data_IF_585837075416
#
_entry.id   IF_585837075416
#
_cell.length_a   1.000
_cell.length_b   1.000
_cell.length_c   1.000
_cell.angle_alpha   90.00
_cell.angle_beta   90.00
_cell.angle_gamma   90.00
#
_symmetry.space_group_name_H-M   'P 1'
#
loop_
_entity.id
_entity.type
_entity.pdbx_description
1 polymer ?
#
# COMPACT_ATOMS: atom_id res chain seq x y z
N UNK A 1 15.35 3.56 -15.22
CA UNK A 1 14.36 4.56 -15.94
C UNK A 1 13.15 4.15 -15.35
N UNK A 2 11.86 5.56 -15.18
CA UNK A 2 10.79 5.03 -14.67
C UNK A 2 9.43 5.35 -15.50
N UNK A 3 8.31 4.67 -15.26
CA UNK A 3 7.57 4.63 -16.35
C UNK A 3 6.18 4.56 -14.98
N UNK A 4 5.80 6.12 -15.47
CA UNK A 4 4.48 6.82 -14.56
C UNK A 4 3.05 5.75 -15.39
N UNK A 5 2.48 5.19 -14.47
CA UNK A 5 1.22 4.69 -15.25
C UNK A 5 -0.25 5.11 -14.55
N UNK A 6 -0.53 6.10 -15.69
CA UNK A 6 -2.27 6.01 -15.60
C UNK A 6 -2.96 4.94 -16.34
N UNK A 7 -3.27 4.09 -15.52
CA UNK A 7 -4.74 3.34 -16.59
C UNK A 7 -6.06 4.19 -15.49
N UNK A 8 -6.10 4.63 -16.95
CA UNK A 8 -7.62 5.90 -16.91
C UNK A 8 -8.53 4.40 -17.23
N UNK A 9 -9.07 3.27 -16.77
CA UNK A 9 -10.49 2.90 -16.58
C UNK A 9 -11.25 3.67 -17.38
N UNK A 10 -11.64 4.18 -18.51
CA UNK A 10 -12.89 4.22 -18.22
C UNK A 10 -14.06 3.96 -18.22
N UNK A 11 -14.49 4.10 -16.75
CA UNK A 11 -15.72 3.39 -16.55
C UNK A 11 -16.48 4.45 -16.88
N UNK A 12 -16.60 4.11 -18.52
CA UNK A 12 -18.28 4.22 -18.92
C UNK A 12 -19.00 3.49 -17.59
N UNK A 13 -19.64 4.67 -16.26
CA UNK A 13 -21.09 3.80 -15.58
C UNK A 13 -21.41 3.84 -17.00
N UNK A 14 -22.65 2.56 -17.01
CA UNK A 14 -23.73 2.13 -17.87
C UNK A 14 -24.87 3.43 -17.69
N UNK A 15 -24.09 4.88 -17.57
CA UNK A 15 -24.99 5.76 -17.18
C UNK A 15 -26.16 5.77 -18.11
N UNK A 16 -25.57 5.94 -19.36
CA UNK A 16 -26.80 6.25 -20.63
C UNK A 16 -26.60 5.15 -21.85
N UNK A 17 -26.11 3.80 -21.62
CA UNK A 17 -26.73 2.76 -22.63
C UNK A 17 -27.68 1.84 -21.97
N UNK A 18 -29.06 1.77 -22.41
CA UNK A 18 -29.91 1.26 -21.86
C UNK A 18 -30.13 -0.32 -22.61
N UNK A 19 -28.79 -0.08 -22.91
CA UNK A 19 -28.14 -1.74 -23.86
C UNK A 19 -26.79 -2.17 -23.54
N UNK A 20 -26.33 -3.36 -23.55
CA UNK A 20 -25.02 -3.62 -23.44
C UNK A 20 -24.53 -3.77 -25.10
N UNK A 21 -23.21 -3.07 -25.47
CA UNK A 21 -22.75 -2.88 -26.28
C UNK A 21 -22.28 -4.34 -27.29
N UNK A 22 -21.54 -5.35 -26.63
CA UNK A 22 -21.56 -6.85 -27.07
C UNK A 22 -23.23 -7.41 -27.87
N UNK A 23 -23.89 -7.50 -26.78
CA UNK A 23 -24.93 -8.44 -26.39
C UNK A 23 -26.16 -7.15 -26.93
N UNK A 24 -26.33 -6.16 -26.99
CA UNK A 24 -27.78 -5.27 -26.67
C UNK A 24 -28.20 -5.51 -26.29
N UNK A 25 -28.28 -6.27 -24.90
CA UNK A 25 -29.52 -6.30 -23.82
C UNK A 25 -29.84 -5.70 -22.77
N UNK A 26 -30.43 -5.10 -21.61
CA UNK A 26 -30.59 -4.53 -20.85
C UNK A 26 -29.37 -4.79 -19.92
N UNK A 27 -29.26 -5.91 -19.43
CA UNK A 27 -28.25 -6.52 -19.06
C UNK A 27 -27.35 -7.65 -19.59
N UNK A 28 -26.17 -8.40 -19.37
CA UNK A 28 -25.54 -9.13 -20.30
C UNK A 28 -25.20 -10.23 -18.92
N UNK A 29 -25.07 -9.78 -17.67
CA UNK A 29 -24.46 -10.94 -17.10
C UNK A 29 -23.06 -10.54 -16.42
N UNK A 30 -21.86 -10.19 -17.83
CA UNK A 30 -20.68 -9.80 -17.90
C UNK A 30 -20.45 -8.42 -16.84
N UNK A 31 -19.81 -8.64 -15.52
CA UNK A 31 -18.99 -7.13 -14.92
C UNK A 31 -17.85 -7.17 -15.49
N UNK A 32 -17.49 -7.46 -16.99
CA UNK A 32 -16.00 -7.92 -17.15
C UNK A 32 -15.31 -6.06 -17.79
N UNK A 33 -14.70 -5.49 -16.53
CA UNK A 33 -14.39 -4.23 -16.65
C UNK A 33 -12.91 -4.49 -17.78
N UNK A 34 -13.05 -3.57 -18.69
CA UNK A 34 -12.14 -3.49 -19.38
C UNK A 34 -11.52 -2.44 -19.99
N UNK A 35 -10.08 -2.13 -19.41
CA UNK A 35 -9.47 -0.34 -19.97
C UNK A 35 -9.68 -0.55 -21.16
N UNK A 36 -10.25 0.68 -21.87
CA UNK A 36 -10.20 1.29 -23.21
C UNK A 36 -9.47 2.29 -23.94
N UNK A 37 -8.83 2.50 -22.51
CA UNK A 37 -7.50 3.74 -22.61
C UNK A 37 -6.83 3.26 -21.70
N UNK A 38 -5.58 3.79 -22.13
CA UNK A 38 -4.32 3.80 -21.56
C UNK A 38 -3.25 4.66 -21.63
N UNK A 39 -2.50 5.82 -20.27
CA UNK A 39 -2.09 6.92 -20.70
C UNK A 39 -0.51 6.55 -19.48
N UNK A 40 0.40 6.39 -20.05
CA UNK A 40 1.75 6.42 -19.29
C UNK A 40 2.80 7.84 -19.82
N UNK A 41 3.37 7.64 -18.86
CA UNK A 41 4.53 8.88 -18.96
C UNK A 41 5.63 8.18 -18.75
N UNK A 42 7.15 7.86 -19.93
CA UNK A 42 8.19 7.02 -19.71
C UNK A 42 8.96 8.49 -19.69
N UNK A 43 9.69 8.47 -18.19
CA UNK A 43 10.68 9.38 -17.76
C UNK A 43 12.10 8.36 -17.04
N UNK A 44 12.78 9.47 -17.85
CA UNK A 44 14.46 8.84 -16.81
C UNK A 44 14.49 9.98 -15.59
N UNK A 45 15.67 9.86 -15.19
CA UNK A 45 16.03 10.80 -13.63
C UNK A 45 16.18 12.30 -14.17
N UNK A 46 16.46 12.59 -15.10
CA UNK A 46 16.65 13.96 -15.41
C UNK A 46 15.55 14.56 -16.33
N UNK A 47 14.17 13.98 -16.62
CA UNK A 47 12.92 14.12 -17.35
C UNK A 47 11.69 14.53 -15.92
N UNK A 48 12.61 13.06 -14.65
CA UNK A 48 11.16 13.82 -13.52
C UNK A 48 11.13 14.53 -13.14
N UNK A 49 12.14 15.72 -12.77
CA UNK A 49 11.32 17.05 -12.46
C UNK A 49 11.20 17.98 -13.69
N UNK A 50 10.44 17.24 -14.94
CA UNK A 50 10.40 18.33 -15.63
C UNK A 50 8.78 18.48 -16.40
N UNK A 51 8.29 19.15 -17.40
CA UNK A 51 7.26 19.05 -17.60
C UNK A 51 6.74 18.09 -18.46
N UNK A 52 6.42 17.00 -18.89
CA UNK A 52 6.35 16.14 -19.82
C UNK A 52 4.85 15.93 -20.07
N UNK A 53 4.93 15.89 -21.14
CA UNK A 53 3.81 15.86 -22.18
C UNK A 53 3.38 14.79 -23.49
N UNK A 54 3.07 15.09 -24.86
CA UNK A 54 2.66 14.51 -26.01
C UNK A 54 3.95 15.00 -26.89
N UNK A 55 3.68 16.04 -26.35
CA UNK A 55 5.12 17.39 -27.07
C UNK A 55 6.31 17.21 -26.61
N UNK A 56 6.61 16.42 -25.81
CA UNK A 56 7.97 16.33 -25.10
C UNK A 56 8.81 15.29 -25.57
N UNK A 57 10.20 15.32 -26.24
CA UNK A 57 10.80 14.39 -26.30
C UNK A 57 12.19 14.75 -25.56
N UNK A 58 12.89 13.68 -25.35
CA UNK A 58 14.46 12.93 -24.67
C UNK A 58 14.88 12.33 -25.48
N UNK A 59 16.14 12.30 -25.06
CA UNK A 59 17.20 11.77 -26.05
C UNK A 59 17.57 10.20 -25.54
N UNK A 60 16.67 10.17 -24.18
CA UNK A 60 17.18 9.20 -23.53
C UNK A 60 15.98 8.13 -23.23
N UNK A 61 14.50 9.40 -23.05
CA UNK A 61 13.12 8.70 -22.59
C UNK A 61 12.56 8.26 -24.12
N UNK A 62 12.68 9.01 -25.13
CA UNK A 62 12.38 8.96 -26.61
C UNK A 62 10.79 9.97 -26.34
N UNK A 63 9.50 9.26 -26.80
CA UNK A 63 8.77 10.24 -26.19
C UNK A 63 7.93 9.60 -25.35
N UNK A 64 8.15 10.99 -24.45
CA UNK A 64 7.17 10.81 -23.08
C UNK A 64 5.74 10.36 -22.52
N UNK A 65 4.69 10.81 -23.55
CA UNK A 65 3.67 10.16 -23.12
C UNK A 65 3.55 9.21 -24.42
N UNK A 66 2.78 8.41 -24.04
CA UNK A 66 1.95 7.19 -24.56
C UNK A 66 0.52 7.06 -24.40
N UNK A 67 -0.42 6.95 -25.58
CA UNK A 67 -1.59 6.94 -25.56
C UNK A 67 -2.03 5.48 -26.03
N UNK A 68 -2.65 4.71 -25.47
CA UNK A 68 -3.40 3.45 -25.74
C UNK A 68 -5.08 3.59 -25.56
N UNK A 69 -5.27 3.34 -27.18
CA UNK A 69 -6.93 3.49 -27.17
C UNK A 69 -8.06 2.09 -27.95
N UNK A 70 -8.74 1.74 -27.83
CA UNK A 70 -9.96 0.87 -28.14
C UNK A 70 -9.88 -0.34 -27.33
N UNK A 71 -10.49 -1.32 -27.81
CA UNK A 71 -10.63 -2.41 -27.07
C UNK A 71 -9.79 -3.34 -26.77
N UNK A 72 -8.51 -3.28 -27.68
CA UNK A 72 -7.22 -4.32 -27.17
C UNK A 72 -6.28 -2.59 -26.26
N UNK A 73 -6.70 -1.64 -26.23
CA UNK A 73 -5.66 -0.63 -25.14
C UNK A 73 -4.69 -1.41 -24.16
N UNK A 74 -5.66 -2.56 -23.41
CA UNK A 74 -4.53 -3.11 -22.45
C UNK A 74 -3.57 -4.14 -22.72
N UNK A 75 -4.17 -4.79 -23.83
CA UNK A 75 -2.67 -5.52 -24.61
C UNK A 75 -2.00 -4.81 -25.03
N UNK A 76 -2.68 -4.11 -26.30
CA UNK A 76 -1.31 -3.01 -26.68
C UNK A 76 -0.50 -2.81 -25.67
N UNK A 77 -1.15 -2.27 -24.41
CA UNK A 77 -0.22 -1.75 -23.64
C UNK A 77 0.94 -2.27 -22.98
N UNK A 78 0.27 -3.62 -22.66
CA UNK A 78 1.15 -4.79 -21.73
C UNK A 78 2.42 -4.76 -22.90
N UNK A 79 1.68 -5.47 -24.26
CA UNK A 79 2.77 -5.88 -25.44
C UNK A 79 4.05 -4.85 -25.45
N UNK A 80 3.59 -3.16 -25.22
CA UNK A 80 4.35 -2.13 -25.35
C UNK A 80 5.44 -2.49 -23.62
N UNK A 81 4.77 -2.33 -22.78
CA UNK A 81 5.34 -2.24 -21.35
C UNK A 81 6.28 -3.57 -21.67
N UNK A 82 6.12 -4.85 -21.60
CA UNK A 82 7.04 -6.42 -21.66
C UNK A 82 8.11 -6.21 -22.82
N UNK A 83 7.84 -5.40 -23.89
CA UNK A 83 9.03 -5.36 -24.44
C UNK A 83 10.42 -5.18 -24.38
N UNK A 84 11.69 -5.48 -24.68
CA UNK A 84 12.81 -5.20 -24.60
C UNK A 84 13.21 -3.92 -24.58
N UNK A 85 12.60 -2.36 -24.89
CA UNK A 85 12.22 -1.48 -24.84
C UNK A 85 12.48 -0.38 -23.28
N UNK A 86 11.77 -1.67 -22.83
CA UNK A 86 11.09 -1.45 -21.22
C UNK A 86 12.20 -1.87 -20.14
N UNK A 87 12.80 -2.72 -20.52
CA UNK A 87 13.67 -3.67 -20.12
C UNK A 87 14.56 -3.14 -18.74
N UNK A 88 14.08 -3.73 -17.26
CA UNK A 88 14.79 -2.60 -16.36
C UNK A 88 14.74 -1.08 -16.18
N UNK A 89 12.70 -1.25 -16.30
CA UNK A 89 12.12 0.20 -16.33
C UNK A 89 11.40 -0.66 -14.87
N UNK A 90 11.15 0.77 -13.72
CA UNK A 90 10.13 0.65 -12.86
C UNK A 90 9.32 1.30 -13.03
N UNK A 91 7.98 0.69 -12.76
CA UNK A 91 6.64 1.20 -13.06
C UNK A 91 5.85 1.21 -11.45
N UNK A 92 5.36 2.24 -11.73
CA UNK A 92 4.57 3.33 -10.82
C UNK A 92 3.17 3.51 -11.30
N UNK A 93 2.23 2.44 -10.50
CA UNK A 93 0.59 2.87 -10.59
C UNK A 93 0.45 3.36 -9.35
N UNK A 94 -0.31 4.53 -9.57
CA UNK A 94 -1.43 5.27 -8.69
C UNK A 94 -1.68 4.81 -8.03
N UNK A 95 -2.94 3.15 -8.23
CA UNK A 95 -3.61 2.98 -7.18
C UNK A 95 -3.21 1.25 -7.27
N UNK A 96 -1.62 0.71 -7.62
CA UNK A 96 -1.51 -0.62 -7.77
C UNK A 96 -1.73 -1.57 -6.61
N UNK A 97 -2.23 -1.42 -5.12
CA UNK A 97 -3.12 -1.88 -4.10
C UNK A 97 -4.47 -2.37 -4.62
N UNK A 98 -5.11 -1.21 -5.45
CA UNK A 98 -6.08 -1.47 -5.93
C UNK A 98 -6.46 -2.04 -7.19
N UNK A 99 -7.37 -1.45 -8.20
CA UNK A 99 -7.34 -1.70 -9.42
C UNK A 99 -6.61 -1.76 -10.77
N UNK A 100 -5.60 -0.76 -10.60
CA UNK A 100 -4.67 -0.72 -11.56
C UNK A 100 -3.69 -1.64 -12.21
N UNK A 101 -3.75 -2.73 -10.51
CA UNK A 101 -2.50 -3.92 -11.26
C UNK A 101 -3.64 -4.73 -11.99
N UNK A 102 -4.66 -5.37 -12.10
CA UNK A 102 -5.51 -6.34 -12.46
C UNK A 102 -5.16 -6.45 -13.70
N UNK A 103 -5.19 -4.97 -14.73
CA UNK A 103 -4.82 -5.72 -16.21
C UNK A 103 -3.57 -6.33 -16.90
N UNK A 104 -2.43 -5.84 -16.08
CA UNK A 104 -0.71 -6.37 -15.62
C UNK A 104 -0.94 -8.16 -15.33
N UNK A 105 -1.23 -7.70 -14.03
CA UNK A 105 -1.51 -9.29 -13.90
C UNK A 105 -2.48 -10.37 -14.67
N UNK A 106 -3.35 -9.69 -14.85
CA UNK A 106 -3.75 -10.57 -15.86
C UNK A 106 -3.64 -10.98 -17.35
N UNK A 107 -2.74 -10.33 -17.99
CA UNK A 107 -2.10 -10.26 -19.12
C UNK A 107 -0.98 -10.78 -19.08
N UNK A 108 0.12 -10.84 -17.63
CA UNK A 108 0.83 -11.83 -17.61
C UNK A 108 0.87 -13.27 -17.27
N UNK A 109 -0.59 -13.40 -16.30
CA UNK A 109 -1.10 -14.93 -16.51
C UNK A 109 -1.65 -15.28 -17.43
N UNK A 110 -2.02 -14.77 -18.92
CA UNK A 110 -2.90 -14.83 -19.99
C UNK A 110 -1.27 -15.45 -20.83
N UNK A 111 -0.77 -14.84 -20.60
CA UNK A 111 0.83 -15.14 -21.90
C UNK A 111 2.03 -16.33 -20.90
N UNK A 112 1.23 -16.89 -19.64
CA UNK A 112 2.02 -17.76 -19.08
C UNK A 112 3.10 -17.16 -18.11
N UNK A 113 3.19 -15.91 -17.89
CA UNK A 113 4.25 -15.51 -17.52
C UNK A 113 3.78 -15.61 -15.91
N UNK A 114 4.37 -16.71 -14.88
CA UNK A 114 4.33 -16.13 -13.60
C UNK A 114 5.01 -15.04 -12.77
N UNK A 115 5.08 -14.09 -12.70
CA UNK A 115 5.87 -12.99 -12.04
C UNK A 115 6.76 -14.21 -11.10
N UNK A 116 7.94 -13.69 -10.50
CA UNK A 116 8.77 -14.33 -9.19
C UNK A 116 8.28 -13.24 -8.49
N UNK A 117 7.04 -14.21 -7.33
CA UNK A 117 6.74 -13.54 -6.49
C UNK A 117 7.97 -13.68 -5.35
N UNK A 118 8.38 -12.40 -4.95
CA UNK A 118 9.68 -11.99 -4.12
C UNK A 118 9.01 -11.97 -2.26
N UNK A 119 9.00 -13.44 -1.98
CA UNK A 119 8.31 -14.16 -1.07
C UNK A 119 9.22 -13.24 0.19
N UNK A 120 8.76 -13.02 1.47
CA UNK A 120 9.46 -12.92 2.43
C UNK A 120 10.53 -14.28 2.36
N UNK A 121 12.14 -13.91 2.95
CA UNK A 121 12.74 -15.09 3.25
C UNK A 121 12.22 -16.19 4.47
N UNK A 122 11.86 -17.31 3.91
CA UNK A 122 11.87 -18.62 4.85
C UNK A 122 10.27 -18.82 4.66
N UNK A 123 9.57 -18.13 3.99
CA UNK A 123 7.76 -18.57 3.39
C UNK A 123 7.13 -18.50 4.99
N UNK A 124 7.86 -17.94 6.00
CA UNK A 124 7.12 -17.67 7.14
C UNK A 124 6.25 -16.25 7.01
N UNK A 125 5.50 -16.16 6.68
CA UNK A 125 4.23 -15.08 6.83
C UNK A 125 3.68 -14.46 8.44
N UNK A 126 4.54 -13.52 8.51
CA UNK A 126 4.01 -13.26 10.11
C UNK A 126 3.33 -11.86 10.02
N UNK A 127 1.94 -12.19 10.54
CA UNK A 127 1.00 -11.16 10.95
C UNK A 127 1.49 -9.95 11.57
N UNK A 128 1.83 -8.93 11.81
CA UNK A 128 2.04 -7.84 12.54
C UNK A 128 1.54 -6.51 12.24
N UNK A 129 2.16 -5.62 13.01
CA UNK A 129 1.43 -3.98 12.91
C UNK A 129 1.66 -3.41 12.01
N UNK A 130 2.35 -4.29 11.05
CA UNK A 130 2.81 -3.19 9.64
C UNK A 130 2.34 -3.78 8.70
N UNK A 131 1.69 -5.29 8.57
CA UNK A 131 1.32 -5.70 7.34
C UNK A 131 -0.25 -5.74 7.49
N UNK A 132 -1.56 -7.00 8.09
CA UNK A 132 -2.47 -7.71 8.42
C UNK A 132 -3.14 -6.79 9.54
N UNK A 133 -2.14 -6.11 10.50
CA UNK A 133 -2.21 -5.44 11.86
C UNK A 133 -2.09 -6.47 12.74
N UNK A 134 -1.99 -6.13 14.04
CA UNK A 134 -1.42 -7.07 15.49
C UNK A 134 -2.92 -8.05 15.26
N UNK A 135 -2.40 -9.31 15.68
CA UNK A 135 -3.85 -10.60 15.92
C UNK A 135 -3.99 -10.43 17.40
N UNK A 136 -5.54 -10.30 17.17
CA UNK A 136 -6.14 -10.08 18.81
C UNK A 136 -6.24 -11.82 19.06
N UNK A 137 -6.09 -12.38 20.30
CA UNK A 137 -6.14 -13.17 20.55
C UNK A 137 -6.57 -13.02 22.35
N UNK A 138 -8.28 -13.62 22.32
CA UNK A 138 -8.39 -13.14 23.68
C UNK A 138 -8.13 -11.61 24.41
N UNK A 139 -7.96 -10.96 24.86
CA UNK A 139 -8.10 -9.65 25.77
C UNK A 139 -6.72 -8.65 24.86
N UNK A 140 -5.54 -9.93 24.54
CA UNK A 140 -4.49 -8.99 24.15
C UNK A 140 -4.05 -8.93 22.63
N UNK A 141 -3.18 -8.38 21.75
CA UNK A 141 -2.50 -8.24 20.62
C UNK A 141 -1.04 -8.50 21.02
N UNK A 142 -0.97 -9.51 19.74
CA UNK A 142 0.57 -10.21 19.57
C UNK A 142 0.74 -9.61 18.64
N UNK A 143 2.39 -8.90 19.04
CA UNK A 143 3.29 -8.44 17.97
C UNK A 143 3.66 -9.47 16.87
N UNK A 144 3.55 -9.96 17.04
CA UNK A 144 3.91 -11.20 15.20
C UNK A 144 2.77 -12.79 15.76
N UNK A 145 2.07 -12.90 14.95
CA UNK A 145 1.08 -14.07 14.33
C UNK A 145 1.68 -14.95 13.30
N UNK A 146 2.05 -16.21 13.38
CA UNK A 146 2.22 -16.92 12.22
C UNK A 146 1.17 -18.30 12.35
N UNK A 147 0.65 -18.81 11.42
CA UNK A 147 -0.30 -20.02 11.51
C UNK A 147 0.60 -20.81 10.79
N UNK A 148 1.16 -22.11 10.92
CA UNK A 148 1.51 -23.12 9.65
C UNK A 148 0.44 -23.91 9.42
N UNK A 149 0.86 -24.58 8.16
CA UNK A 149 -0.42 -25.29 7.55
C UNK A 149 -0.62 -26.76 8.41
N UNK A 150 0.06 -26.89 9.07
CA UNK A 150 -0.24 -28.28 10.25
C UNK A 150 -0.81 -27.65 11.46
N UNK A 151 -2.03 -26.62 11.28
CA UNK A 151 -2.45 -25.77 12.07
C UNK A 151 -1.68 -25.51 13.62
N UNK A 152 -0.35 -25.56 13.91
CA UNK A 152 0.66 -25.00 14.71
C UNK A 152 0.56 -23.37 15.03
N UNK A 153 0.25 -23.05 16.03
CA UNK A 153 0.05 -21.55 16.24
C UNK A 153 0.90 -20.82 17.20
N UNK A 154 1.79 -19.71 16.56
CA UNK A 154 3.06 -19.05 17.29
C UNK A 154 2.87 -17.88 17.53
N UNK A 155 2.84 -17.14 18.54
CA UNK A 155 3.13 -16.11 18.72
C UNK A 155 4.45 -15.59 18.82
N UNK A 156 4.94 -14.56 18.42
CA UNK A 156 6.53 -13.68 18.38
C UNK A 156 5.98 -12.68 19.24
N UNK A 157 6.39 -12.30 20.18
CA UNK A 157 7.02 -11.18 21.41
C UNK A 157 7.99 -10.70 21.68
N UNK A 158 8.07 -9.11 21.03
CA UNK A 158 9.15 -8.16 21.61
C UNK A 158 9.37 -7.37 23.05
N UNK A 159 10.05 -8.06 23.64
CA UNK A 159 9.68 -7.29 25.36
C UNK A 159 10.63 -6.68 25.33
N UNK A 160 10.24 -5.09 25.10
CA UNK A 160 10.51 -3.78 25.46
C UNK A 160 11.10 -3.63 27.13
N UNK A 161 12.03 -4.16 27.69
CA UNK A 161 12.90 -3.94 28.72
C UNK A 161 12.08 -2.92 29.54
N UNK A 162 11.79 -1.92 29.47
CA UNK A 162 11.33 -0.62 30.12
C UNK A 162 9.88 -0.66 30.37
N UNK A 163 8.99 -1.44 29.25
CA UNK A 163 7.62 -1.92 29.07
C UNK A 163 7.07 -3.05 29.56
N UNK A 164 7.64 -4.22 29.38
CA UNK A 164 7.46 -5.44 30.32
C UNK A 164 8.77 -5.90 31.26
N UNK A 165 9.16 -4.57 32.23
CA UNK A 165 9.86 -4.83 33.44
C UNK A 165 11.03 -5.74 33.30
N UNK A 166 11.77 -5.79 32.12
CA UNK A 166 12.93 -7.39 32.38
C UNK A 166 13.65 -7.17 33.56
N UNK A 167 13.82 -8.75 34.45
CA UNK A 167 14.64 -8.85 34.95
C UNK A 167 15.97 -8.55 35.27
N UNK A 168 16.26 -8.51 34.12
CA UNK A 168 17.91 -8.23 34.67
C UNK A 168 18.15 -6.75 34.42
N UNK A 169 17.25 -5.78 33.68
CA UNK A 169 17.14 -4.47 33.59
C UNK A 169 16.92 -3.53 34.61
N UNK A 170 16.13 -4.64 35.66
CA UNK A 170 15.08 -3.56 36.49
C UNK A 170 14.88 -3.95 37.71
N UNK A 171 15.41 -3.79 38.69
CA UNK A 171 14.44 -4.08 40.36
C UNK A 171 12.83 -4.25 40.19
N UNK A 172 12.43 -5.07 40.74
CA UNK A 172 11.02 -5.68 40.85
C UNK A 172 10.03 -4.00 41.91
N UNK A 173 11.04 -3.86 42.64
CA UNK A 173 10.83 -2.52 43.44
C UNK A 173 10.94 -1.07 42.52
N UNK A 174 11.44 -0.75 41.56
CA UNK A 174 11.08 0.11 40.69
C UNK A 174 9.89 0.50 40.27
N UNK A 175 9.76 1.50 40.44
CA UNK A 175 8.68 2.38 39.88
C UNK A 175 8.77 2.56 38.32
N UNK A 176 7.94 2.44 36.96
CA UNK A 176 7.75 2.66 35.73
C UNK A 176 7.19 4.14 36.04
N UNK A 177 8.08 5.37 35.50
CA UNK A 177 7.45 6.74 35.39
C UNK A 177 6.66 6.85 34.36
N UNK A 178 6.24 6.45 33.41
CA UNK A 178 4.96 6.51 32.46
C UNK A 178 4.03 5.85 32.57
N UNK A 179 3.72 4.32 32.81
CA UNK A 179 2.66 4.04 33.40
C UNK A 179 1.88 4.09 35.22
N UNK A 180 3.06 4.48 35.65
CA UNK A 180 2.63 4.59 37.17
C UNK A 180 2.51 3.55 37.89
N UNK A 181 3.05 2.28 37.50
CA UNK A 181 3.06 1.18 38.56
C UNK A 181 4.08 0.56 38.22
N UNK A 182 4.91 -0.52 39.36
CA UNK A 182 6.00 -1.35 39.76
C UNK A 182 6.10 -2.37 38.78
N UNK A 183 7.46 -2.42 38.56
CA UNK A 183 8.11 -3.16 37.62
C UNK A 183 7.33 -4.75 37.62
N UNK A 184 7.96 -4.89 38.91
CA UNK A 184 6.71 -6.45 39.61
C UNK A 184 5.34 -6.27 38.59
N UNK A 185 4.88 -5.17 38.94
CA UNK A 185 3.39 -5.12 38.37
C UNK A 185 3.23 -5.80 36.49
N UNK A 186 3.98 -4.80 36.02
CA UNK A 186 4.47 -4.94 34.48
C UNK A 186 5.27 -6.61 34.41
N UNK A 187 5.89 -7.19 35.31
CA UNK A 187 6.43 -8.45 34.81
C UNK A 187 5.18 -9.60 35.23
N UNK A 188 4.46 -9.29 36.04
CA UNK A 188 3.44 -9.68 36.38
C UNK A 188 2.36 -9.70 35.16
N UNK A 189 1.99 -8.52 34.52
CA UNK A 189 1.37 -8.82 33.36
C UNK A 189 2.00 -9.40 31.94
N UNK A 190 3.33 -9.31 31.82
CA UNK A 190 3.98 -9.90 30.99
C UNK A 190 3.64 -11.48 31.01
N UNK A 191 3.82 -12.12 32.07
CA UNK A 191 3.97 -13.53 32.59
C UNK A 191 2.69 -14.00 32.15
N UNK A 192 1.51 -13.08 32.82
CA UNK A 192 0.36 -13.67 32.93
C UNK A 192 -0.38 -13.29 31.38
N UNK A 193 0.12 -12.28 30.44
CA UNK A 193 0.05 -12.60 28.93
C UNK A 193 0.77 -14.11 28.08
N UNK A 194 2.03 -13.91 28.45
CA UNK A 194 2.28 -15.47 28.13
C UNK A 194 1.64 -16.39 28.69
N UNK A 195 1.04 -16.70 30.02
CA UNK A 195 0.42 -17.70 30.50
C UNK A 195 -0.74 -17.91 29.60
N UNK A 196 -1.75 -16.99 29.49
CA UNK A 196 -3.09 -17.07 28.78
C UNK A 196 -2.36 -17.58 27.38
N UNK A 197 -1.37 -17.35 26.36
CA UNK A 197 -1.69 -17.42 24.85
C UNK A 197 -1.55 -18.98 25.27
N UNK A 198 -0.08 -19.38 26.08
CA UNK A 198 0.15 -20.74 25.77
C UNK A 198 -0.71 -21.83 25.89
N UNK A 199 -2.02 -21.75 27.06
CA UNK A 199 -3.30 -21.99 27.24
C UNK A 199 -4.02 -22.20 26.54
N UNK A 200 -4.10 -21.27 25.63
CA UNK A 200 -4.94 -20.98 24.43
C UNK A 200 -4.12 -21.58 23.07
N UNK A 201 -3.30 -22.68 23.56
CA UNK A 201 -2.50 -23.66 22.82
C UNK A 201 -1.55 -23.10 21.86
N UNK A 202 -1.22 -22.03 21.91
CA UNK A 202 0.03 -20.90 21.11
C UNK A 202 1.19 -21.37 21.60
N UNK A 203 2.12 -21.72 20.23
CA UNK A 203 3.69 -21.53 20.81
C UNK A 203 4.18 -20.36 20.69
N UNK A 204 4.57 -19.97 22.33
CA UNK A 204 5.02 -18.38 22.51
C UNK A 204 6.92 -18.30 22.11
N UNK A 205 6.98 -17.34 21.53
CA UNK A 205 8.31 -17.52 20.98
C UNK A 205 8.83 -15.71 21.68
N UNK A 206 9.56 -15.53 22.29
CA UNK A 206 9.82 -13.92 22.65
C UNK A 206 11.13 -13.73 22.40
N UNK A 207 11.63 -12.45 23.02
CA UNK A 207 12.91 -12.09 23.13
C UNK A 207 13.03 -10.78 23.64
N UNK A 208 13.94 -9.99 24.71
CA UNK A 208 13.97 -9.27 25.84
C UNK A 208 15.11 -8.47 24.49
N UNK A 209 14.44 -6.88 24.90
CA UNK A 209 15.27 -5.69 24.16
C UNK A 209 16.54 -5.78 24.36
N UNK A 210 17.07 -5.91 25.81
CA UNK A 210 18.05 -6.44 26.09
C UNK A 210 18.94 -7.37 25.49
N UNK A 211 18.44 -8.23 25.44
CA UNK A 211 19.29 -9.54 24.70
C UNK A 211 19.38 -9.75 23.56
N UNK A 212 18.50 -8.91 22.47
CA UNK A 212 18.27 -8.45 21.26
C UNK A 212 19.84 -7.45 20.65
N UNK A 213 19.94 -6.98 21.88
CA UNK A 213 21.17 -5.77 21.75
C UNK A 213 22.47 -6.21 21.83
N UNK A 214 21.84 -7.50 22.79
CA UNK A 214 23.44 -8.18 23.07
C UNK A 214 23.65 -8.25 21.88
N UNK A 215 22.53 -9.57 21.00
CA UNK A 215 23.33 -10.72 19.96
C UNK A 215 23.71 -9.09 18.64
N UNK A 216 22.78 -7.80 18.47
CA UNK A 216 22.82 -7.14 17.29
C UNK A 216 24.27 -6.85 17.93
N UNK A 217 24.63 -6.40 18.83
CA UNK A 217 26.28 -6.07 18.85
C UNK A 217 27.03 -7.46 18.91
N UNK A 218 26.90 -8.61 18.89
CA UNK A 218 27.89 -9.66 18.92
C UNK A 218 27.97 -10.36 17.93
N UNK A 219 26.61 -10.49 16.75
CA UNK A 219 26.04 -10.96 15.61
C UNK A 219 26.85 -10.23 14.50
N UNK A 220 27.53 -10.54 13.64
CA UNK A 220 28.32 -9.55 12.23
C UNK A 220 26.78 -9.49 11.44
N UNK A 221 26.26 -10.70 11.20
CA UNK A 221 25.63 -10.51 9.90
C UNK A 221 23.73 -9.94 10.61
N UNK A 222 23.74 -10.42 11.98
CA UNK A 222 22.61 -9.52 12.57
C UNK A 222 22.60 -8.01 12.26
N UNK A 223 23.85 -7.47 12.98
CA UNK A 223 24.39 -6.39 12.93
C UNK A 223 23.97 -5.79 11.20
N UNK A 224 24.90 -5.99 10.43
CA UNK A 224 24.84 -5.39 9.08
C UNK A 224 22.76 -5.54 8.67
N UNK A 225 22.08 -6.54 9.25
CA UNK A 225 20.62 -7.04 8.70
C UNK A 225 20.08 -5.53 9.10
N UNK A 226 19.91 -5.67 10.31
CA UNK A 226 19.56 -4.11 10.90
C UNK A 226 19.68 -2.73 10.69
N UNK A 227 21.28 -2.53 10.45
CA UNK A 227 21.20 -1.37 9.73
C UNK A 227 21.07 -1.39 8.01
N UNK A 228 20.97 -2.60 7.40
CA UNK A 228 20.34 -2.35 6.33
C UNK A 228 19.16 -2.77 5.87
N UNK A 229 18.61 -2.92 6.94
CA UNK A 229 16.82 -2.65 6.43
C UNK A 229 16.40 -1.18 7.34
N UNK A 230 16.30 -0.57 6.44
CA UNK A 230 15.65 0.30 5.77
C UNK A 230 13.78 0.14 6.29
N UNK A 231 13.55 0.23 7.57
CA UNK A 231 12.25 0.47 7.78
C UNK A 231 11.20 1.34 6.94
N UNK A 232 10.99 0.80 6.10
CA UNK A 232 9.73 1.65 4.78
C UNK A 232 8.83 1.76 5.55
N UNK A 233 8.22 2.75 6.54
CA UNK A 233 6.83 2.97 6.97
C UNK A 233 6.05 2.40 5.95
N UNK A 234 4.31 2.10 6.30
CA UNK A 234 3.46 1.53 5.20
C UNK A 234 3.33 3.26 4.41
N UNK A 235 3.10 4.24 3.37
CA UNK A 235 2.91 5.00 3.35
C UNK A 235 1.58 5.32 3.98
N UNK A 236 1.33 6.15 4.77
CA UNK A 236 0.69 6.43 6.08
C UNK A 236 -0.99 7.08 4.79
N UNK A 237 -1.75 6.00 4.94
CA UNK A 237 -2.74 6.48 3.77
C UNK A 237 -3.91 7.35 4.33
N UNK A 238 -3.11 8.58 5.28
CA UNK A 238 -3.63 9.71 5.70
C UNK A 238 -2.96 10.86 5.41
N UNK A 239 -1.27 10.37 4.56
CA UNK A 239 -0.80 11.26 3.92
C UNK A 239 -0.93 10.88 2.77
N UNK A 240 -1.71 9.90 1.95
CA UNK A 240 -1.99 9.59 0.80
C UNK A 240 -3.58 10.23 0.74
N UNK A 241 -4.30 10.82 1.46
CA UNK A 241 -5.50 11.24 1.77
C UNK A 241 -5.55 12.80 1.47
N UNK A 242 -4.13 13.19 1.27
CA UNK A 242 -3.84 14.33 0.59
C UNK A 242 -3.79 14.74 -1.01
N UNK A 243 -4.28 13.41 -1.18
CA UNK A 243 -4.94 13.54 -2.49
C UNK A 243 -6.53 12.81 -2.81
N UNK A 244 -7.62 14.09 -2.31
CA UNK A 244 -8.68 13.80 -3.24
C UNK A 244 -9.80 13.34 -2.97
N UNK A 245 -10.14 12.89 -1.68
CA UNK A 245 -11.37 12.05 -2.00
C UNK A 245 -12.50 13.45 -1.67
N UNK A 246 -12.91 13.85 -2.42
CA UNK A 246 -14.29 14.63 -2.24
C UNK A 246 -14.99 13.72 -1.28
N UNK A 247 -15.09 14.03 0.01
CA UNK A 247 -16.28 13.09 1.00
C UNK A 247 -17.52 14.25 0.47
N UNK A 248 -18.68 13.71 0.36
CA UNK A 248 -19.64 14.86 0.24
C UNK A 248 -20.42 15.41 1.54
N UNK A 249 -19.93 16.27 1.43
CA UNK A 249 -20.28 16.76 3.05
C UNK A 249 -21.67 17.19 3.09
N UNK A 250 -22.85 16.91 2.12
CA UNK A 250 -24.03 17.11 2.17
C UNK A 250 -24.79 15.82 1.40
N UNK A 251 -25.64 14.91 1.94
CA UNK A 251 -26.03 13.78 1.05
C UNK A 251 -27.26 14.47 0.66
N UNK A 252 -27.78 15.36 1.19
CA UNK A 252 -29.61 15.47 -0.01
C UNK A 252 -29.33 17.26 0.52
N UNK A 253 -29.37 17.88 -0.27
CA UNK A 253 -29.82 19.31 -0.49
C UNK A 253 -31.41 19.63 -1.03
N UNK A 254 -32.36 20.09 -0.67
CA UNK A 254 -33.20 21.19 -2.12
C UNK A 254 -32.68 22.40 -2.17
N UNK A 255 -32.69 22.54 -3.10
CA UNK A 255 -32.73 24.09 -3.51
C UNK A 255 -33.71 25.27 -3.34
N UNK A 256 -33.65 26.05 -2.70
CA UNK A 256 -34.48 27.00 -2.10
C UNK A 256 -35.12 28.07 -3.82
N UNK A 257 -36.25 29.08 -3.23
CA UNK A 257 -36.84 29.39 -5.03
C UNK A 257 -36.05 30.21 -5.52
N UNK A 258 -35.06 30.54 -4.86
CA UNK A 258 -33.91 31.67 -5.32
C UNK A 258 -32.16 31.06 -5.17
N UNK A 259 -32.26 29.62 -5.57
CA UNK A 259 -31.18 29.24 -4.86
C UNK A 259 -30.92 28.03 -6.39
N UNK A 260 -29.66 28.18 -6.88
CA UNK A 260 -28.93 26.99 -7.42
C UNK A 260 -27.51 26.17 -7.25
N UNK A 261 -28.20 25.03 -6.86
CA UNK A 261 -27.46 23.77 -6.83
C UNK A 261 -26.06 23.20 -7.79
N UNK A 262 -24.95 23.96 -7.94
CA UNK A 262 -24.11 23.65 -8.81
C UNK A 262 -23.32 22.56 -8.20
N UNK A 263 -23.61 20.94 -9.18
CA UNK A 263 -22.91 19.27 -8.82
C UNK A 263 -21.67 20.11 -9.51
N UNK A 264 -20.58 19.85 -9.16
CA UNK A 264 -19.46 19.46 -9.40
C UNK A 264 -18.86 17.48 -9.75
N UNK A 265 -19.38 17.36 -10.85
CA UNK A 265 -18.89 16.15 -11.39
C UNK A 265 -17.54 15.37 -10.76
N UNK A 266 -17.36 15.23 -9.78
CA UNK A 266 -16.10 14.54 -9.07
C UNK A 266 -15.81 13.29 -10.12
N UNK A 267 -16.59 12.37 -9.56
CA UNK A 267 -16.17 11.09 -10.29
C UNK A 267 -16.10 11.16 -11.66
N UNK A 268 -16.25 11.83 -12.84
CA UNK A 268 -15.98 12.16 -13.79
C UNK A 268 -14.72 13.06 -13.81
N UNK A 269 -14.58 13.69 -13.06
CA UNK A 269 -13.55 14.98 -13.05
C UNK A 269 -12.40 14.27 -12.46
N UNK A 270 -12.78 12.92 -11.92
CA UNK A 270 -11.09 11.78 -11.69
C UNK A 270 -10.22 11.30 -12.80
N UNK A 271 -11.10 10.58 -13.61
CA UNK A 271 -10.81 10.49 -14.68
C UNK A 271 -10.41 11.53 -15.79
N UNK A 272 -11.36 13.04 -16.07
CA UNK A 272 -10.74 13.84 -16.49
C UNK A 272 -9.18 14.44 -15.98
N UNK A 273 -9.00 14.66 -14.61
CA UNK A 273 -7.88 15.42 -14.07
C UNK A 273 -7.04 14.28 -14.41
N UNK A 274 -6.76 12.95 -14.28
CA UNK A 274 -5.86 12.03 -14.99
C UNK A 274 -6.15 11.75 -15.91
N UNK A 275 -6.81 12.53 -16.91
CA UNK A 275 -6.19 12.45 -18.54
C UNK A 275 -5.65 13.64 -18.93
N UNK A 276 -6.05 14.73 -17.93
CA UNK A 276 -6.04 16.50 -18.52
C UNK A 276 -5.12 16.98 -17.84
N UNK A 277 -4.98 16.67 -16.23
CA UNK A 277 -4.33 16.91 -15.20
C UNK A 277 -2.57 16.85 -15.14
N UNK A 278 -1.70 17.88 -14.63
CA UNK A 278 -0.74 17.25 -14.23
C UNK A 278 -0.24 16.31 -13.45
N UNK A 279 0.71 15.46 -13.43
CA UNK A 279 1.03 14.20 -12.39
C UNK A 279 2.14 15.43 -11.64
N UNK A 280 2.00 15.13 -10.29
CA UNK A 280 3.04 15.86 -9.54
C UNK A 280 4.30 14.88 -9.77
N UNK A 281 5.09 15.25 -10.40
CA UNK A 281 6.15 14.01 -10.47
C UNK A 281 7.58 14.98 -9.79
N UNK A 282 8.25 14.08 -8.88
CA UNK A 282 9.24 14.35 -8.21
C UNK A 282 9.23 13.92 -6.50
N UNK A 283 10.49 14.44 -5.75
CA UNK A 283 10.48 13.85 -4.38
C UNK A 283 9.29 15.08 -3.98
N UNK A 284 8.04 14.67 -3.07
CA UNK A 284 7.46 15.36 -2.59
C UNK A 284 7.93 16.69 -1.02
N UNK A 285 7.79 17.64 -1.53
CA UNK A 285 8.22 18.86 -0.30
C UNK A 285 7.25 18.83 1.10
N UNK A 286 7.59 18.74 1.84
CA UNK A 286 6.12 18.74 2.89
C UNK A 286 6.69 20.27 3.48
N UNK A 287 5.53 20.99 3.30
CA UNK A 287 4.80 22.45 3.56
C UNK A 287 4.55 22.40 5.00
N UNK A 288 5.21 22.53 6.45
CA UNK A 288 4.82 22.61 7.21
C UNK A 288 4.05 24.26 7.72
N UNK A 289 4.79 24.88 7.07
CA UNK A 289 3.87 26.17 7.05
C UNK A 289 2.70 26.37 6.83
N UNK A 290 1.49 26.57 7.85
CA UNK A 290 0.22 26.46 7.25
C UNK A 290 -0.18 27.94 6.85
N UNK A 291 -0.73 27.49 5.17
CA UNK A 291 -1.02 28.86 4.47
C UNK A 291 -2.13 29.14 4.81
N UNK A 292 -1.92 30.52 5.20
CA UNK A 292 -3.23 31.11 5.65
C UNK A 292 -4.12 31.31 4.23
N UNK A 293 -5.38 30.70 4.63
CA UNK A 293 -6.57 31.38 3.92
C UNK A 293 -6.91 32.17 3.91
#
# INVERSE_FOLDING_TARGET
MMIYCNVIVDIKPPHRRKKCIHCKQSWCGTRKHTPNLCVYHKVCEECMSKEVGSSTRCQKCGQNEYIFRGETARDDFCRWLFSEANRGAEVLCHNCKGYDSYPFVQYLYQNGVLPEVIKKRDGIDITHARNRGEKQIGPFLADGYHEILDGEKIVYEFHGCFWHACPECFAMSTMNPVTCTSMFDLYQRTVDKRSFLEKKGNKYIFIWECEFDKEVGSNTDLNKFVKSHAMHYPLEPREAFYGGRTEAFTMYKEAAKDESINYYDVTSLYPFINKTGKIPLGQTKIITEKSKM
#
